data_IF_301159010766
#
_entry.id   IF_301159010766
#
_cell.length_a   1.000
_cell.length_b   1.000
_cell.length_c   1.000
_cell.angle_alpha   90.00
_cell.angle_beta   90.00
_cell.angle_gamma   90.00
#
_symmetry.space_group_name_H-M   'P 1'
#
loop_
_entity.id
_entity.type
_entity.pdbx_description
1 polymer ?
#
# COMPACT_ATOMS: atom_id res chain seq x y z
N UNK A 1 -14.75 26.97 0.76
CA UNK A 1 -15.31 25.74 1.64
C UNK A 1 -15.58 24.51 1.07
N UNK A 2 -15.76 23.53 0.91
CA UNK A 2 -16.44 22.13 0.62
C UNK A 2 -17.11 21.81 1.18
N UNK A 3 -18.55 21.14 0.99
CA UNK A 3 -19.29 21.24 2.05
C UNK A 3 -18.83 19.13 2.85
N UNK A 4 -18.29 19.30 4.08
CA UNK A 4 -18.03 17.78 4.03
C UNK A 4 -19.58 17.12 4.60
N UNK A 5 -19.87 16.26 3.16
CA UNK A 5 -20.77 15.18 3.81
C UNK A 5 -20.63 14.55 4.82
N UNK A 6 -21.15 14.76 5.97
CA UNK A 6 -21.30 13.91 7.05
C UNK A 6 -21.64 12.54 6.82
N UNK A 7 -20.48 11.42 6.45
CA UNK A 7 -20.89 10.10 6.08
C UNK A 7 -22.36 9.61 7.02
N UNK A 8 -22.92 9.59 6.93
CA UNK A 8 -23.94 8.80 7.76
C UNK A 8 -23.49 7.41 7.77
N UNK A 9 -23.40 6.47 9.20
CA UNK A 9 -23.09 5.41 9.97
C UNK A 9 -23.71 4.28 8.88
N UNK A 10 -23.46 3.30 8.98
CA UNK A 10 -24.17 2.22 8.24
C UNK A 10 -25.63 1.81 9.31
N UNK A 11 -26.83 1.61 8.81
CA UNK A 11 -28.43 2.34 9.55
C UNK A 11 -28.62 1.11 9.96
N UNK A 12 -28.79 0.81 11.30
CA UNK A 12 -29.55 -0.58 12.46
C UNK A 12 -30.08 -1.38 10.99
N UNK A 13 -31.48 -1.01 10.63
CA UNK A 13 -31.84 -1.79 9.88
C UNK A 13 -31.22 -2.83 8.79
N UNK A 14 -30.16 -2.24 8.27
CA UNK A 14 -28.91 -2.27 7.25
C UNK A 14 -27.87 -3.89 8.22
N UNK A 15 -27.64 -3.49 9.14
CA UNK A 15 -26.48 -4.11 10.31
C UNK A 15 -27.55 -5.71 10.64
N UNK A 16 -28.77 -4.94 10.90
CA UNK A 16 -30.07 -6.24 11.49
C UNK A 16 -30.28 -6.90 10.57
N UNK A 17 -30.29 -6.83 8.92
CA UNK A 17 -29.99 -7.82 7.90
C UNK A 17 -29.52 -8.89 7.84
N UNK A 18 -28.19 -8.46 8.09
CA UNK A 18 -26.66 -9.71 8.47
C UNK A 18 -27.24 -11.12 8.29
N UNK A 19 -27.84 -11.50 9.26
CA UNK A 19 -28.24 -12.92 9.48
C UNK A 19 -28.57 -13.20 8.25
N UNK A 20 -29.07 -12.84 7.02
CA UNK A 20 -29.80 -12.59 5.80
C UNK A 20 -29.19 -12.71 4.59
N UNK A 21 -27.92 -12.05 4.79
CA UNK A 21 -27.53 -11.29 3.38
C UNK A 21 -26.73 -12.29 2.79
N UNK A 22 -26.77 -12.10 1.11
CA UNK A 22 -25.60 -12.68 0.73
C UNK A 22 -24.21 -12.52 0.30
N UNK A 23 -23.58 -13.54 -0.46
CA UNK A 23 -22.17 -13.07 -0.50
C UNK A 23 -22.12 -11.52 -0.86
N UNK A 24 -22.69 -10.95 -2.07
CA UNK A 24 -21.90 -9.74 -2.53
C UNK A 24 -22.15 -8.58 -1.46
N UNK A 25 -24.01 -8.89 -0.68
CA UNK A 25 -24.66 -7.70 -0.03
C UNK A 25 -23.57 -7.80 0.78
N UNK A 26 -23.22 -8.81 1.82
CA UNK A 26 -22.43 -9.13 3.04
C UNK A 26 -20.84 -8.03 2.86
N UNK A 27 -20.52 -8.43 1.41
CA UNK A 27 -19.40 -7.51 1.36
C UNK A 27 -19.14 -6.29 1.60
N UNK A 28 -20.19 -5.86 0.58
CA UNK A 28 -20.55 -4.47 0.28
C UNK A 28 -20.91 -3.63 2.01
N UNK A 29 -21.67 -4.35 2.75
CA UNK A 29 -21.80 -4.00 4.38
C UNK A 29 -20.86 -3.95 4.83
N UNK A 30 -19.70 -4.87 5.01
CA UNK A 30 -18.37 -4.67 5.30
C UNK A 30 -17.60 -4.19 5.39
N UNK A 31 -17.54 -3.25 3.63
CA UNK A 31 -17.27 -2.03 3.19
C UNK A 31 -17.36 -0.89 3.68
N UNK A 32 -18.74 -0.79 4.11
CA UNK A 32 -19.28 0.38 4.13
C UNK A 32 -19.19 0.72 6.11
N UNK A 33 -18.86 -0.53 6.92
CA UNK A 33 -18.78 -0.50 8.34
C UNK A 33 -17.06 -0.04 8.23
N UNK A 34 -16.61 -0.55 7.76
CA UNK A 34 -14.93 -0.06 7.76
C UNK A 34 -14.50 1.07 7.30
N UNK A 35 -15.14 1.54 6.24
CA UNK A 35 -15.75 3.34 5.68
C UNK A 35 -16.29 4.34 6.50
N UNK A 36 -17.09 4.20 6.93
CA UNK A 36 -18.17 4.81 7.84
C UNK A 36 -18.80 4.60 9.20
N UNK A 37 -18.63 3.27 9.65
CA UNK A 37 -19.11 2.74 10.74
C UNK A 37 -20.43 2.25 10.73
N UNK A 38 -21.08 1.45 11.91
CA UNK A 38 -20.50 1.75 13.62
C UNK A 38 -18.91 0.76 13.27
N UNK A 39 -17.65 0.89 13.75
CA UNK A 39 -16.75 0.36 13.93
C UNK A 39 -16.73 -0.60 15.26
N UNK A 40 -17.90 -1.52 15.45
CA UNK A 40 -18.20 -2.12 17.09
C UNK A 40 -17.68 -3.44 16.94
N UNK A 41 -17.35 -4.00 18.16
CA UNK A 41 -17.07 -5.20 18.34
C UNK A 41 -17.71 -6.04 17.78
N UNK A 42 -19.21 -5.70 18.16
CA UNK A 42 -20.82 -6.52 18.25
C UNK A 42 -21.15 -6.47 16.78
N UNK A 43 -20.65 -5.10 15.96
CA UNK A 43 -20.99 -5.23 14.71
C UNK A 43 -20.18 -6.55 13.70
N UNK A 44 -19.05 -5.92 14.17
CA UNK A 44 -17.99 -7.43 13.55
C UNK A 44 -18.20 -8.43 13.90
N UNK A 45 -18.73 -9.33 15.16
CA UNK A 45 -19.27 -9.98 15.31
C UNK A 45 -20.25 -10.95 14.48
N UNK A 46 -21.34 -10.29 14.30
CA UNK A 46 -22.50 -10.33 13.03
C UNK A 46 -21.89 -10.42 12.02
N UNK A 47 -21.01 -9.72 11.11
CA UNK A 47 -20.28 -9.79 10.16
C UNK A 47 -20.04 -11.31 9.77
N UNK A 48 -18.60 -11.34 10.68
CA UNK A 48 -17.95 -12.60 10.44
C UNK A 48 -18.66 -13.54 11.14
N UNK A 49 -19.58 -13.53 11.96
CA UNK A 49 -20.42 -14.79 11.88
C UNK A 49 -21.20 -15.11 10.75
N UNK A 50 -22.11 -14.23 9.99
CA UNK A 50 -22.44 -14.59 9.19
C UNK A 50 -21.52 -14.55 7.30
N UNK A 51 -20.55 -14.62 7.60
CA UNK A 51 -19.45 -14.77 6.70
C UNK A 51 -18.88 -16.06 6.83
N UNK A 52 -18.67 -16.56 8.08
CA UNK A 52 -18.42 -17.81 8.26
C UNK A 52 -19.33 -18.71 7.70
N UNK A 53 -20.72 -18.30 7.87
CA UNK A 53 -21.78 -19.29 7.54
C UNK A 53 -21.33 -19.85 6.16
N UNK A 54 -21.66 -18.44 5.45
CA UNK A 54 -21.72 -18.81 3.84
C UNK A 54 -20.23 -18.68 3.31
N UNK A 55 -19.29 -19.21 4.34
CA UNK A 55 -17.82 -19.14 3.60
C UNK A 55 -17.52 -19.69 1.84
N UNK A 56 -18.15 -20.67 1.94
CA UNK A 56 -17.97 -21.66 0.88
C UNK A 56 -18.54 -21.10 -0.58
N UNK A 57 -19.45 -20.30 -0.17
CA UNK A 57 -20.03 -19.75 -1.16
C UNK A 57 -19.75 -18.42 -2.33
N UNK A 58 -18.34 -17.45 -1.13
CA UNK A 58 -17.88 -16.79 -1.86
C UNK A 58 -16.53 -17.10 -3.25
N UNK A 59 -17.23 -16.15 -4.32
CA UNK A 59 -15.73 -15.88 -5.17
C UNK A 59 -14.74 -15.73 -4.63
N UNK A 60 -13.23 -16.05 -5.49
CA UNK A 60 -12.13 -15.34 -4.96
C UNK A 60 -12.09 -14.04 -5.05
N UNK A 61 -12.81 -13.21 -5.79
CA UNK A 61 -13.05 -11.66 -5.76
C UNK A 61 -13.98 -11.18 -4.37
N UNK A 62 -14.60 -11.96 -3.70
CA UNK A 62 -15.44 -11.76 -2.76
C UNK A 62 -14.57 -11.86 -1.62
N UNK A 63 -13.68 -13.13 -1.71
CA UNK A 63 -12.75 -13.21 -0.97
C UNK A 63 -11.34 -12.31 -0.61
N UNK A 64 -11.01 -12.18 -1.93
CA UNK A 64 -9.77 -11.17 -1.71
C UNK A 64 -10.36 -9.59 -0.66
N UNK A 65 -11.27 -8.98 -1.55
CA UNK A 65 -12.09 -8.48 -0.71
C UNK A 65 -12.49 -7.85 0.25
N UNK A 66 -13.10 -9.42 0.92
CA UNK A 66 -12.95 -9.40 2.55
C UNK A 66 -12.00 -9.07 3.42
N UNK A 67 -11.21 -10.11 2.31
CA UNK A 67 -9.48 -10.02 3.96
C UNK A 67 -8.75 -8.59 3.54
N UNK A 68 -8.93 -7.74 2.46
CA UNK A 68 -8.87 -6.39 2.23
C UNK A 68 -9.70 -5.19 3.19
N UNK A 69 -10.54 -5.86 3.82
CA UNK A 69 -11.28 -5.04 4.25
C UNK A 69 -10.97 -5.40 5.87
N UNK A 70 -11.16 -6.49 6.03
CA UNK A 70 -10.24 -6.86 7.70
C UNK A 70 -8.87 -6.77 8.32
N UNK A 71 -7.95 -6.62 7.44
CA UNK A 71 -6.69 -6.15 7.03
C UNK A 71 -6.72 -4.64 7.65
N UNK A 72 -8.02 -4.10 7.71
CA UNK A 72 -8.20 -2.98 8.48
C UNK A 72 -8.48 -2.52 9.87
N UNK A 73 -9.80 -3.89 10.03
CA UNK A 73 -10.34 -4.04 10.79
C UNK A 73 -9.79 -4.77 12.18
N UNK A 74 -9.76 -4.19 13.43
CA UNK A 74 -9.29 -4.55 14.99
C UNK A 74 -9.69 -5.44 15.85
N UNK A 75 -11.16 -6.04 14.74
CA UNK A 75 -12.49 -7.11 15.59
C UNK A 75 -12.08 -8.36 15.01
N UNK A 76 -10.73 -8.61 14.85
CA UNK A 76 -11.19 -10.07 13.23
C UNK A 76 -10.67 -11.21 14.57
N UNK A 77 -10.80 -12.18 14.51
CA UNK A 77 -9.80 -13.58 15.50
C UNK A 77 -9.51 -14.22 14.74
N UNK A 78 -8.21 -14.52 15.16
CA UNK A 78 -7.36 -15.63 14.41
C UNK A 78 -7.72 -16.87 13.95
N UNK A 79 -8.69 -17.22 14.19
CA UNK A 79 -9.12 -18.70 14.04
C UNK A 79 -10.17 -18.11 12.68
N UNK A 80 -10.98 -16.91 12.29
CA UNK A 80 -11.35 -16.90 11.04
C UNK A 80 -10.33 -16.37 9.81
N UNK A 81 -9.37 -15.42 10.66
CA UNK A 81 -7.93 -15.61 9.41
C UNK A 81 -7.64 -16.90 8.87
N UNK A 82 -7.39 -17.47 9.72
CA UNK A 82 -6.31 -19.12 9.37
C UNK A 82 -8.01 -20.02 8.64
N UNK A 83 -8.71 -19.70 8.84
CA UNK A 83 -9.76 -20.14 7.91
C UNK A 83 -9.87 -18.99 6.46
N UNK A 84 -9.98 -18.15 6.44
CA UNK A 84 -9.63 -17.17 4.83
C UNK A 84 -8.58 -17.50 4.59
N UNK A 85 -7.38 -17.96 4.86
CA UNK A 85 -6.19 -18.24 4.32
C UNK A 85 -6.37 -19.67 3.53
N UNK A 86 -6.77 -20.41 4.25
CA UNK A 86 -7.03 -21.86 3.88
C UNK A 86 -7.93 -22.20 2.89
N UNK A 87 -9.16 -21.39 2.53
CA UNK A 87 -9.80 -21.23 1.52
C UNK A 87 -9.32 -20.08 0.40
N UNK A 88 -8.47 -19.35 0.93
CA UNK A 88 -7.99 -18.87 -0.47
C UNK A 88 -6.71 -19.54 -0.74
N UNK A 89 -6.13 -20.25 -0.61
CA UNK A 89 -5.51 -21.36 -1.13
C UNK A 89 -6.20 -22.24 -1.78
N UNK A 90 -7.26 -22.86 -1.47
CA UNK A 90 -8.16 -23.60 -2.18
C UNK A 90 -8.56 -22.90 -3.73
N UNK A 91 -8.46 -21.77 -3.89
CA UNK A 91 -8.69 -21.10 -5.03
C UNK A 91 -7.72 -20.04 -5.80
N UNK A 92 -6.75 -20.74 -5.30
CA UNK A 92 -5.38 -19.96 -5.94
C UNK A 92 -5.65 -19.68 -7.90
N UNK A 93 -5.73 -21.31 -8.19
CA UNK A 93 -6.06 -21.67 -9.85
C UNK A 93 -7.04 -20.74 -10.47
N UNK A 94 -7.98 -20.48 -9.85
CA UNK A 94 -9.23 -19.99 -10.00
C UNK A 94 -9.15 -18.12 -9.86
N UNK A 95 -8.23 -17.39 -9.27
CA UNK A 95 -7.40 -16.10 -8.96
C UNK A 95 -7.32 -15.02 -9.95
N UNK A 96 -8.24 -13.91 -10.54
CA UNK A 96 -7.54 -13.11 -11.09
C UNK A 96 -6.33 -12.23 -10.20
N UNK A 97 -5.21 -11.53 -11.52
CA UNK A 97 -4.11 -10.81 -10.80
C UNK A 97 -5.00 -9.58 -9.33
N UNK A 98 -5.82 -9.42 -9.57
CA UNK A 98 -6.28 -8.21 -8.71
C UNK A 98 -7.11 -9.03 -6.89
N UNK A 99 -7.51 -10.98 -7.35
CA UNK A 99 -7.80 -11.10 -6.61
C UNK A 99 -6.56 -11.77 -5.59
N UNK A 100 -5.51 -12.18 -6.22
CA UNK A 100 -4.00 -12.85 -5.73
C UNK A 100 -3.97 -11.54 -5.06
N UNK A 101 -3.42 -10.38 -6.00
CA UNK A 101 -2.93 -9.24 -4.99
C UNK A 101 -3.48 -8.74 -3.73
N UNK A 102 -5.12 -9.01 -3.44
CA UNK A 102 -6.45 -8.65 -2.35
C UNK A 102 -5.49 -9.81 -1.49
N UNK A 103 -5.55 -10.89 -1.95
CA UNK A 103 -5.04 -12.39 -1.03
C UNK A 103 -3.81 -11.82 -0.15
N UNK A 104 -2.87 -11.53 -1.11
CA UNK A 104 -1.42 -11.93 -0.71
C UNK A 104 -1.49 -10.61 0.19
N UNK A 105 -1.69 -8.68 0.03
CA UNK A 105 -1.39 -8.13 0.50
C UNK A 105 -2.27 -7.87 1.76
N UNK A 106 -3.70 -8.46 1.59
CA UNK A 106 -4.13 -8.36 3.06
C UNK A 106 -3.67 -9.28 4.10
N UNK A 107 -3.52 -10.41 3.69
CA UNK A 107 -3.35 -11.47 4.36
C UNK A 107 -1.43 -11.18 4.63
N UNK A 108 -0.52 -10.49 4.64
CA UNK A 108 0.39 -9.91 4.72
C UNK A 108 -0.07 -8.53 6.36
N UNK A 109 -0.85 -7.74 5.79
CA UNK A 109 -0.91 -6.92 6.67
C UNK A 109 -1.57 -7.65 7.69
N UNK A 110 -2.38 -8.77 8.15
CA UNK A 110 -2.69 -9.24 8.86
C UNK A 110 -1.40 -10.16 9.97
N UNK A 111 -0.52 -10.02 9.12
CA UNK A 111 0.73 -10.89 9.82
C UNK A 111 0.76 -12.84 9.44
N UNK A 112 -0.12 -13.21 8.18
CA UNK A 112 -0.05 -14.38 8.20
C UNK A 112 0.15 -15.15 7.29
N UNK A 113 0.36 -13.71 5.71
CA UNK A 113 1.67 -14.42 4.79
C UNK A 113 3.03 -14.96 5.41
N UNK A 114 2.90 -16.20 4.94
CA UNK A 114 4.27 -16.94 4.90
C UNK A 114 4.65 -17.31 3.89
N UNK A 115 6.21 -17.74 3.53
CA UNK A 115 6.63 -18.37 2.60
C UNK A 115 6.26 -19.41 1.96
N UNK A 116 5.29 -20.59 2.34
CA UNK A 116 4.40 -21.30 1.56
C UNK A 116 3.32 -20.75 1.02
N UNK A 117 2.57 -19.73 1.46
CA UNK A 117 1.64 -19.25 0.96
C UNK A 117 1.97 -18.35 -0.32
N UNK A 118 3.04 -17.64 -0.31
CA UNK A 118 3.79 -17.11 -1.33
C UNK A 118 4.02 -17.79 -2.66
N UNK A 119 4.79 -18.80 -2.28
CA UNK A 119 5.49 -19.93 -3.15
C UNK A 119 4.06 -20.59 -4.12
N UNK A 120 3.02 -20.60 -3.32
CA UNK A 120 1.52 -21.73 -3.80
C UNK A 120 1.30 -20.42 -4.37
N UNK A 121 1.55 -19.26 -3.96
CA UNK A 121 0.48 -18.10 -5.09
C UNK A 121 1.18 -17.77 -6.33
N UNK A 122 2.59 -17.88 -6.41
CA UNK A 122 4.14 -17.61 -7.19
C UNK A 122 3.23 -17.71 -8.70
N UNK A 123 3.29 -18.76 -9.02
CA UNK A 123 2.90 -19.20 -10.50
C UNK A 123 1.84 -18.61 -10.63
N UNK A 124 0.76 -18.75 -9.83
CA UNK A 124 -0.92 -18.18 -10.92
C UNK A 124 -0.50 -16.62 -11.15
N UNK A 125 0.69 -15.68 -10.02
CA UNK A 125 0.45 -14.63 -10.72
C UNK A 125 1.66 -14.13 -11.85
N UNK A 126 2.61 -14.58 -12.11
CA UNK A 126 3.28 -15.41 -13.29
C UNK A 126 2.15 -15.37 -14.41
N UNK A 127 1.49 -16.02 -14.10
CA UNK A 127 0.52 -16.47 -15.52
C UNK A 127 -0.46 -15.20 -15.56
N UNK A 128 -0.86 -14.64 -14.03
CA UNK A 128 -1.96 -13.71 -14.42
C UNK A 128 -1.45 -11.85 -14.78
N UNK A 129 -0.19 -11.84 -14.39
CA UNK A 129 0.87 -10.50 -14.98
C UNK A 129 0.67 -10.11 -16.40
N UNK A 130 0.45 -10.95 -17.45
CA UNK A 130 0.03 -10.53 -18.62
C UNK A 130 -0.85 -9.60 -18.88
N UNK A 131 -2.46 -10.81 -18.09
CA UNK A 131 -3.08 -10.34 -18.63
C UNK A 131 -3.99 -9.40 -18.10
N UNK A 132 -2.81 -8.32 -16.99
CA UNK A 132 -3.47 -7.00 -15.92
C UNK A 132 -3.21 -5.81 -17.23
N UNK A 133 -4.08 -5.24 -16.98
CA UNK A 133 -4.26 -3.92 -17.48
C UNK A 133 -4.27 -3.03 -16.91
N UNK A 134 -3.51 -3.27 -15.59
CA UNK A 134 -3.53 -2.09 -14.43
C UNK A 134 -2.32 -2.23 -13.96
N UNK A 135 -1.49 -1.48 -13.47
CA UNK A 135 -0.51 -1.39 -12.73
C UNK A 135 -0.47 -1.50 -11.25
N UNK A 136 -2.08 -1.28 -10.47
CA UNK A 136 -1.68 -0.89 -9.05
C UNK A 136 -1.65 -2.46 -8.33
N UNK A 137 -2.66 -3.43 -9.07
CA UNK A 137 -2.60 -4.79 -8.36
C UNK A 137 -0.75 -5.24 -8.43
N UNK A 138 -0.22 -4.99 -9.64
CA UNK A 138 1.49 -5.39 -9.93
C UNK A 138 2.28 -4.39 -8.27
N UNK A 139 1.94 -3.25 -8.01
CA UNK A 139 2.21 -2.82 -7.21
C UNK A 139 1.83 -3.04 -5.78
N UNK A 140 0.94 -3.44 -5.46
CA UNK A 140 0.66 -4.37 -4.04
C UNK A 140 1.13 -5.45 -4.27
N UNK A 141 1.29 -6.44 -5.35
CA UNK A 141 2.32 -7.53 -5.07
C UNK A 141 3.77 -7.87 -5.45
N UNK A 142 4.05 -6.26 -5.94
CA UNK A 142 5.81 -5.88 -5.73
C UNK A 142 6.04 -5.77 -3.93
N UNK A 143 5.45 -4.84 -3.65
CA UNK A 143 4.90 -4.35 -2.07
C UNK A 143 5.81 -5.54 -0.81
N UNK A 144 4.84 -7.13 -1.33
CA UNK A 144 4.50 -7.97 -0.99
C UNK A 144 6.00 -9.19 -1.11
N UNK A 145 6.06 -9.46 -2.74
CA UNK A 145 7.42 -9.98 -2.80
C UNK A 145 8.61 -9.14 -2.50
N UNK A 146 8.82 -7.97 -2.73
CA UNK A 146 10.36 -7.17 -1.84
C UNK A 146 10.29 -7.20 -0.68
N UNK A 147 9.12 -7.36 0.58
CA UNK A 147 9.31 -7.60 2.01
C UNK A 147 9.84 -8.49 2.01
N UNK A 148 9.72 -10.10 1.41
CA UNK A 148 9.81 -11.39 1.55
C UNK A 148 11.34 -11.46 0.73
N UNK A 149 12.17 -10.53 0.11
CA UNK A 149 13.65 -10.40 -0.43
C UNK A 149 13.06 -11.44 -1.95
N UNK A 150 11.92 -11.89 -2.54
CA UNK A 150 11.98 -12.14 -3.18
C UNK A 150 12.88 -11.44 -4.75
N UNK A 151 14.05 -11.54 -5.17
CA UNK A 151 14.61 -10.92 -5.68
C UNK A 151 13.86 -11.16 -7.49
N UNK A 152 13.62 -12.07 -7.51
CA UNK A 152 13.41 -12.76 -9.18
C UNK A 152 11.87 -12.09 -9.42
N UNK A 153 11.06 -12.21 -8.43
CA UNK A 153 9.67 -11.72 -8.24
C UNK A 153 9.53 -10.01 -8.50
N UNK A 154 10.39 -9.59 -7.23
CA UNK A 154 10.84 -8.48 -7.61
C UNK A 154 10.76 -7.54 -9.00
N UNK A 155 12.01 -8.22 -9.21
CA UNK A 155 12.58 -8.07 -10.97
C UNK A 155 11.63 -8.24 -11.81
N UNK A 156 10.83 -9.13 -12.08
CA UNK A 156 9.51 -9.44 -12.79
C UNK A 156 8.64 -8.66 -13.00
N UNK A 157 7.99 -7.79 -11.37
CA UNK A 157 6.80 -7.21 -11.16
C UNK A 157 7.59 -5.79 -11.78
N UNK A 158 8.52 -5.19 -11.32
CA UNK A 158 9.03 -3.74 -11.33
C UNK A 158 9.02 -3.55 -13.04
N UNK A 159 9.53 -4.47 -14.19
CA UNK A 159 9.66 -4.66 -15.38
C UNK A 159 8.05 -4.47 -15.99
N UNK A 160 7.14 -5.18 -15.46
CA UNK A 160 5.99 -5.06 -15.96
C UNK A 160 4.63 -4.13 -15.22
N UNK A 161 5.35 -3.35 -14.24
CA UNK A 161 4.83 -2.06 -13.60
C UNK A 161 5.34 -0.94 -14.44
N UNK A 162 6.58 -0.89 -15.39
CA UNK A 162 7.08 -0.23 -15.84
C UNK A 162 6.36 0.05 -17.50
N UNK A 163 6.00 -1.05 -18.01
CA UNK A 163 5.22 -1.16 -19.05
C UNK A 163 3.91 -0.30 -18.70
N UNK A 164 3.32 -0.78 -17.66
CA UNK A 164 1.67 -0.47 -17.51
C UNK A 164 2.48 1.46 -16.60
N UNK A 165 2.92 1.88 -16.40
CA UNK A 165 3.07 2.83 -15.69
C UNK A 165 2.72 4.13 -15.96
N UNK A 166 1.86 4.18 -16.90
CA UNK A 166 0.42 5.43 -17.79
C UNK A 166 -0.41 4.75 -16.71
N UNK A 167 -0.85 3.91 -16.45
CA UNK A 167 -2.44 3.54 -15.61
C UNK A 167 -2.00 3.77 -13.87
N UNK A 168 -0.59 4.00 -13.75
CA UNK A 168 0.10 4.65 -12.51
C UNK A 168 -1.06 5.97 -11.99
N UNK A 169 -1.77 6.34 -10.65
CA UNK A 169 -1.59 7.66 -10.47
C UNK A 169 -0.45 8.23 -10.07
N UNK A 170 0.01 9.91 -9.78
CA UNK A 170 0.86 10.45 -9.33
C UNK A 170 1.66 9.15 -8.47
N UNK A 171 0.61 9.22 -6.75
CA UNK A 171 1.13 8.39 -5.25
C UNK A 171 1.37 6.66 -5.79
N UNK A 172 0.95 6.19 -6.55
CA UNK A 172 0.98 4.67 -7.05
C UNK A 172 2.87 4.59 -7.66
N UNK A 173 3.85 6.02 -7.80
CA UNK A 173 4.84 5.90 -8.12
C UNK A 173 5.46 5.16 -7.04
N UNK A 174 5.07 6.33 -5.63
CA UNK A 174 5.95 6.39 -4.42
C UNK A 174 5.99 4.63 -3.80
N UNK A 175 4.93 3.69 -3.69
CA UNK A 175 4.97 2.79 -2.88
C UNK A 175 5.84 1.79 -3.39
N UNK A 176 6.17 1.70 -4.95
CA UNK A 176 7.23 0.87 -5.40
C UNK A 176 8.34 1.23 -4.92
N UNK A 177 9.13 2.44 -4.99
CA UNK A 177 9.93 2.88 -4.62
C UNK A 177 10.57 2.66 -3.14
N UNK A 178 9.46 3.18 -2.26
CA UNK A 178 9.48 3.23 -0.72
C UNK A 178 9.79 2.01 -0.91
N UNK A 179 9.30 0.99 -1.19
CA UNK A 179 9.20 -0.71 -0.68
C UNK A 179 10.36 -1.34 -1.41
N UNK A 180 10.89 -0.99 -2.38
CA UNK A 180 12.08 -1.89 -2.71
C UNK A 180 13.10 -1.21 -2.33
N UNK A 181 13.41 0.11 -2.16
CA UNK A 181 14.72 0.88 -1.30
C UNK A 181 14.67 0.42 0.04
N UNK A 182 13.90 0.11 0.61
CA UNK A 182 13.51 -0.16 2.26
C UNK A 182 14.14 -1.82 2.04
N UNK A 183 13.71 -2.66 1.22
CA UNK A 183 13.96 -3.79 1.10
C UNK A 183 15.69 -4.00 0.54
N UNK A 184 15.88 -4.14 -0.62
CA UNK A 184 16.84 -4.27 -1.45
C UNK A 184 17.87 -2.57 -1.19
N UNK A 185 18.03 -2.42 -0.23
CA UNK A 185 18.95 -1.23 -0.01
C UNK A 185 20.52 -1.03 -0.44
N UNK A 186 21.19 -2.50 -0.61
CA UNK A 186 22.72 -2.60 -1.37
C UNK A 186 22.27 -3.69 -2.56
N UNK A 187 20.81 -3.32 -2.88
CA UNK A 187 21.16 -4.75 -4.62
C UNK A 187 21.59 -3.29 -5.57
N UNK A 188 22.60 -3.88 -5.66
CA UNK A 188 22.92 -2.96 -6.94
C UNK A 188 22.11 -3.26 -8.29
N UNK A 189 21.81 -4.50 -8.47
CA UNK A 189 21.14 -5.22 -9.78
C UNK A 189 19.68 -4.50 -9.59
N UNK A 190 18.78 -4.35 -8.54
CA UNK A 190 17.76 -4.08 -8.43
C UNK A 190 17.54 -2.59 -8.55
N UNK A 191 18.62 -1.51 -8.00
CA UNK A 191 18.54 -0.61 -8.06
C UNK A 191 18.99 0.18 -9.60
N UNK A 192 19.56 -0.69 -10.28
CA UNK A 192 19.78 -0.30 -11.84
C UNK A 192 17.81 -0.68 -12.44
N UNK A 193 17.28 -1.94 -11.98
CA UNK A 193 15.54 -2.41 -12.49
C UNK A 193 14.77 -1.22 -12.44
N UNK A 194 15.19 -0.70 -10.88
CA UNK A 194 14.31 0.57 -10.18
C UNK A 194 14.71 2.41 -11.21
N UNK A 195 15.43 2.46 -11.42
CA UNK A 195 16.22 3.92 -12.40
C UNK A 195 14.75 4.30 -13.35
N UNK A 196 14.95 3.32 -13.59
CA UNK A 196 13.59 3.87 -15.04
C UNK A 196 12.55 4.85 -13.75
N UNK A 197 11.90 3.79 -13.04
CA UNK A 197 10.60 4.28 -11.98
C UNK A 197 10.84 5.61 -11.63
N UNK A 198 12.37 5.70 -11.14
CA UNK A 198 12.69 6.85 -10.48
C UNK A 198 12.75 8.09 -11.41
N UNK A 199 12.87 8.41 -12.52
CA UNK A 199 13.01 9.05 -13.96
C UNK A 199 11.49 9.48 -13.32
N UNK A 200 10.23 8.37 -14.15
CA UNK A 200 9.25 8.55 -14.06
C UNK A 200 8.51 9.55 -13.24
N UNK A 201 8.86 8.65 -11.82
CA UNK A 201 8.82 9.64 -10.47
C UNK A 201 8.72 10.99 -10.18
N UNK A 202 9.64 11.35 -11.08
CA UNK A 202 10.24 12.90 -11.09
C UNK A 202 9.57 13.70 -11.84
N UNK A 203 9.15 13.24 -13.10
CA UNK A 203 8.49 13.75 -14.23
C UNK A 203 6.62 14.51 -13.49
N UNK A 204 6.48 12.95 -12.32
CA UNK A 204 5.15 13.20 -11.56
C UNK A 204 5.33 14.27 -10.33
N UNK A 205 6.44 14.45 -9.88
CA UNK A 205 6.60 14.80 -8.77
C UNK A 205 5.58 15.92 -8.18
N UNK A 206 5.04 17.05 -8.91
CA UNK A 206 4.37 18.29 -9.01
C UNK A 206 3.25 17.70 -8.91
N UNK A 207 2.63 16.25 -8.66
CA UNK A 207 1.26 16.05 -8.43
C UNK A 207 1.16 14.65 -7.67
N UNK A 208 2.30 14.49 -6.95
CA UNK A 208 2.55 13.41 -5.86
C UNK A 208 2.11 14.60 -4.42
N UNK A 209 1.57 13.77 -3.67
CA UNK A 209 1.81 14.47 -2.18
C UNK A 209 2.64 14.46 -1.48
N UNK A 210 2.66 15.71 -0.49
CA UNK A 210 4.00 15.72 0.20
C UNK A 210 4.55 14.52 1.34
N UNK A 211 3.18 14.28 1.49
CA UNK A 211 3.26 12.51 2.43
C UNK A 211 4.63 11.34 1.75
N UNK A 212 3.80 11.39 0.48
CA UNK A 212 4.44 10.26 -0.22
C UNK A 212 6.28 11.00 -0.98
N UNK A 213 5.68 11.94 -1.30
CA UNK A 213 7.67 12.31 -1.26
C UNK A 213 8.28 12.50 -0.28
N UNK A 214 8.09 12.66 1.03
CA UNK A 214 8.97 12.82 1.83
C UNK A 214 9.30 11.29 2.36
N UNK A 215 8.04 10.15 2.00
CA UNK A 215 8.79 8.94 2.21
C UNK A 215 9.53 8.63 1.39
N UNK A 216 9.14 8.54 -0.12
CA UNK A 216 10.53 8.41 -1.01
C UNK A 216 12.20 8.99 -0.51
N UNK A 217 11.79 10.19 -0.31
CA UNK A 217 13.14 10.88 0.23
C UNK A 217 13.68 10.07 1.33
N UNK A 218 13.17 10.06 2.58
CA UNK A 218 13.36 9.13 3.61
C UNK A 218 13.95 7.33 3.03
N UNK A 219 12.99 6.72 2.50
CA UNK A 219 13.50 5.68 2.07
C UNK A 219 15.14 5.53 1.03
N UNK A 220 15.02 6.50 0.15
CA UNK A 220 16.22 7.20 -0.61
C UNK A 220 17.39 7.12 0.32
N UNK A 221 17.23 8.01 1.13
CA UNK A 221 18.05 8.68 2.34
C UNK A 221 19.00 7.34 2.69
N UNK A 222 18.22 6.07 3.01
CA UNK A 222 18.31 5.51 3.87
C UNK A 222 19.40 4.30 3.06
N UNK A 223 19.29 3.74 1.31
CA UNK A 223 19.70 3.37 0.68
C UNK A 223 20.78 3.83 0.51
N UNK A 224 21.23 2.77 -0.86
CA UNK A 224 23.03 3.02 -1.03
C UNK A 224 22.65 3.00 -3.14
N UNK A 225 21.53 3.40 -2.95
CA UNK A 225 20.83 3.64 -4.09
C UNK A 225 21.95 4.45 -5.18
N UNK A 226 22.37 4.52 -7.08
CA UNK A 226 23.18 4.78 -7.43
C UNK A 226 23.08 6.56 -7.65
N UNK A 227 23.51 7.41 -7.47
CA UNK A 227 22.94 8.72 -8.21
C UNK A 227 21.88 9.22 -6.62
N UNK A 228 22.31 8.62 -5.79
CA UNK A 228 21.07 9.11 -4.59
C UNK A 228 21.31 11.20 -4.42
N UNK A 229 22.51 11.08 -4.61
CA UNK A 229 22.83 12.40 -3.93
C UNK A 229 21.81 13.71 -4.87
N UNK A 230 21.70 13.24 -6.10
CA UNK A 230 20.56 14.23 -7.28
C UNK A 230 19.45 14.01 -7.16
N UNK A 231 18.94 12.89 -6.59
CA UNK A 231 17.66 12.64 -6.78
C UNK A 231 17.12 13.22 -5.47
N UNK A 232 18.36 12.80 -3.96
CA UNK A 232 17.70 13.54 -2.49
C UNK A 232 18.01 15.23 -2.90
N UNK A 233 18.60 15.94 -3.67
CA UNK A 233 18.75 16.87 -4.29
C UNK A 233 17.29 18.09 -4.69
N UNK A 234 16.65 16.82 -5.80
CA UNK A 234 15.74 17.32 -6.62
C UNK A 234 14.62 17.18 -5.72
N UNK A 235 14.12 15.69 -4.67
CA UNK A 235 13.14 15.97 -3.54
C UNK A 235 13.34 16.70 -2.95
N UNK A 236 14.41 17.19 -1.95
CA UNK A 236 14.26 17.98 -1.80
C UNK A 236 13.81 19.69 -1.89
N UNK A 237 14.56 19.90 -2.70
CA UNK A 237 13.62 21.52 -3.40
C UNK A 237 12.23 21.31 -3.73
N UNK A 238 11.65 20.13 -4.28
CA UNK A 238 10.44 20.26 -4.52
C UNK A 238 9.84 20.25 -3.24
N UNK A 239 9.62 19.16 -2.35
CA UNK A 239 9.65 19.29 -0.69
C UNK A 239 9.49 20.12 -0.22
N UNK A 240 10.05 21.16 -0.34
CA UNK A 240 10.62 22.46 0.31
C UNK A 240 9.65 23.72 -0.48
N UNK A 241 9.56 23.91 -1.45
CA UNK A 241 8.16 24.68 -2.08
C UNK A 241 6.89 23.88 -1.64
N UNK A 242 6.31 22.76 -1.62
CA UNK A 242 5.02 22.47 -1.12
C UNK A 242 4.70 22.39 0.44
N UNK A 243 6.03 22.98 1.13
CA UNK A 243 5.75 23.15 2.69
C UNK A 243 5.15 23.95 3.13
N UNK A 244 4.19 24.69 3.36
CA UNK A 244 3.59 25.67 4.50
C UNK A 244 4.52 25.60 5.94
N UNK A 245 4.61 26.58 6.33
CA UNK A 245 5.84 26.89 7.35
C UNK A 245 5.25 26.29 8.66
N UNK A 246 3.74 25.77 8.83
CA UNK A 246 3.05 25.62 9.97
C UNK A 246 3.37 23.93 10.25
N UNK A 247 3.09 23.04 9.09
CA UNK A 247 3.30 21.78 8.42
C UNK A 247 4.89 21.49 8.54
N UNK A 248 5.39 22.44 8.63
CA UNK A 248 7.02 22.42 9.05
C UNK A 248 7.36 21.92 10.21
N UNK A 249 7.37 22.47 11.10
CA UNK A 249 7.32 22.65 12.72
C UNK A 249 6.70 21.61 12.94
N UNK A 250 5.95 21.00 12.70
CA UNK A 250 4.99 19.61 13.15
C UNK A 250 5.86 18.26 12.54
N UNK A 251 6.36 18.22 11.20
CA UNK A 251 7.53 17.72 10.87
C UNK A 251 8.99 17.08 11.24
N UNK A 252 9.22 18.52 11.70
CA UNK A 252 10.67 18.10 12.28
C UNK A 252 10.92 17.35 13.76
N UNK A 253 10.20 16.91 14.07
CA UNK A 253 10.40 15.43 15.39
C UNK A 253 10.52 14.38 14.41
N UNK A 254 9.51 14.75 13.07
CA UNK A 254 10.03 13.14 12.60
C UNK A 254 11.21 13.54 11.47
N UNK A 255 11.76 14.32 11.18
CA UNK A 255 12.98 14.44 10.49
C UNK A 255 14.02 13.79 11.46
N UNK A 256 13.85 14.52 12.92
CA UNK A 256 15.13 14.35 13.96
C UNK A 256 14.53 13.23 14.91
N UNK A 257 13.64 12.55 14.95
CA UNK A 257 13.29 11.43 15.70
C UNK A 257 15.06 10.41 16.02
N UNK A 258 15.51 10.78 17.67
CA UNK A 258 16.42 9.69 18.04
C UNK A 258 17.97 10.12 16.85
N UNK A 259 18.18 11.23 17.55
CA UNK A 259 20.19 10.91 17.21
C UNK A 259 20.78 10.00 16.66
N UNK A 260 20.20 9.56 15.28
CA UNK A 260 21.34 9.29 14.38
C UNK A 260 21.73 10.50 13.25
N UNK A 261 22.62 11.05 13.38
CA UNK A 261 22.82 12.12 11.93
C UNK A 261 23.12 11.26 10.25
N UNK A 262 21.61 11.15 10.09
CA UNK A 262 21.43 10.44 8.61
C UNK A 262 21.61 12.03 7.90
N UNK A 263 22.59 12.19 7.28
CA UNK A 263 23.10 13.62 6.45
C UNK A 263 22.00 14.22 5.59
N UNK A 264 21.23 13.10 5.09
CA UNK A 264 19.65 13.68 4.24
C UNK A 264 18.78 14.87 4.91
N UNK A 265 18.78 14.10 6.48
CA UNK A 265 17.65 14.89 6.90
C UNK A 265 18.16 16.61 7.53
N UNK A 266 19.22 16.65 7.25
CA UNK A 266 20.33 18.27 7.52
C UNK A 266 19.76 19.02 6.52
N UNK A 267 19.84 18.30 4.87
CA UNK A 267 20.35 19.33 4.03
C UNK A 267 18.93 19.74 3.91
N UNK A 268 18.02 18.97 3.62
CA UNK A 268 16.60 19.49 3.85
C UNK A 268 15.97 20.43 4.59
N UNK A 269 16.42 20.38 5.67
CA UNK A 269 16.39 21.23 7.04
C UNK A 269 16.95 22.61 6.82
N UNK A 270 18.28 22.61 5.99
CA UNK A 270 19.30 23.85 5.45
C UNK A 270 18.67 24.16 4.13
N UNK A 271 17.84 24.00 3.23
CA UNK A 271 17.16 24.25 2.19
C UNK A 271 16.00 25.26 2.62
N UNK A 272 14.76 24.34 3.53
CA UNK A 272 13.86 25.20 4.03
C UNK A 272 13.98 26.21 5.01
N UNK A 273 14.93 26.43 5.78
CA UNK A 273 15.36 27.71 6.25
C UNK A 273 16.00 28.62 5.54
N UNK A 274 16.62 28.12 4.57
CA UNK A 274 17.15 29.21 3.27
C UNK A 274 16.12 29.88 2.54
N UNK A 275 14.99 28.98 1.98
CA UNK A 275 13.78 29.08 1.51
C UNK A 275 13.15 29.87 1.91
N UNK A 276 12.97 30.20 3.42
CA UNK A 276 12.48 31.30 4.20
C UNK A 276 12.60 32.42 4.30
N UNK A 277 14.03 32.60 4.24
CA UNK A 277 14.99 33.87 4.52
C UNK A 277 14.90 34.38 2.95
N UNK A 278 14.63 34.02 1.91
CA UNK A 278 14.30 34.81 0.96
C UNK A 278 12.84 34.87 0.56
N UNK A 279 11.93 34.67 0.90
CA UNK A 279 10.53 34.35 1.30
C UNK A 279 10.15 35.70 1.94
N UNK A 280 10.71 35.77 3.05
CA UNK A 280 10.64 36.71 4.44
C UNK A 280 11.59 38.15 3.69
N UNK A 281 12.53 38.63 2.72
CA UNK A 281 12.65 39.17 2.38
C UNK A 281 12.68 40.32 1.25
#
# INVERSE_FOLDING_TARGET
>A
MKPQILSRHVSFDTLASVPWVGVSRLVTIMENVIKRGPNTKNTWISLISRANIIMKSFSTRHLSRMIMILSKCQFCDQSFIERLKSESMKRVDDSDILSCSGFLFGLDKMGVCDAVLLNHFRNRVIDQIPASTVAYPLVLLLNIFAKHKDREMTNILLSEILKKKDTLTPQGFAMPLIDVLSNFSKDDEIAVALTPLFLESLNNSENMDLRSLVQVYNALGKSEFPSKSHYLDFLANHIVKHIEWVLFAALIPKFVGKYTPNIPNFKLLRKSIAYKSRAAG
#
